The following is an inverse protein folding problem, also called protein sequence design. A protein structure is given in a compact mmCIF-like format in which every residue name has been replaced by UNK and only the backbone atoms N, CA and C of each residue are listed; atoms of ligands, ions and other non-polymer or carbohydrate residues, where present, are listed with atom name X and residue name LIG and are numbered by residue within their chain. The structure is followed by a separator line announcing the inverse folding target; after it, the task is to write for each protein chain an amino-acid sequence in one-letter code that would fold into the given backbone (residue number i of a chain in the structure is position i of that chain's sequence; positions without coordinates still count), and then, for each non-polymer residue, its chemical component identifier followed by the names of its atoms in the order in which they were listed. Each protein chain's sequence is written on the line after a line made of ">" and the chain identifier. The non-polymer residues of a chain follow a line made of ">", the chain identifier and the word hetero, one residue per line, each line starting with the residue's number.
data_IF_564833911796
#
_entry.id   IF_564833911796
#
_cell.length_a   1.000
_cell.length_b   1.000
_cell.length_c   1.000
_cell.angle_alpha   90.00
_cell.angle_beta   90.00
_cell.angle_gamma   90.00
#
_symmetry.space_group_name_H-M   'P 1'
#
loop_
_entity.id
_entity.type
_entity.pdbx_description
1 polymer ?
#
# COMPACT_ATOMS: atom_id res chain seq x y z
N UNK A 1 7.23 -8.64 19.86
CA UNK A 1 6.71 -9.30 18.88
C UNK A 1 5.13 -8.83 18.18
N UNK A 2 5.12 -8.89 17.57
CA UNK A 2 3.72 -8.50 17.09
C UNK A 2 2.76 -9.48 17.08
N UNK A 3 1.56 -8.74 18.18
CA UNK A 3 0.39 -10.05 17.76
C UNK A 3 0.20 -10.16 16.48
N UNK A 4 -0.74 -11.71 16.69
CA UNK A 4 -1.37 -12.23 15.38
C UNK A 4 -2.37 -11.53 14.48
N UNK A 5 -3.27 -11.27 15.00
CA UNK A 5 -4.23 -10.28 14.59
C UNK A 5 -3.97 -8.71 13.82
N UNK A 6 -2.18 -8.44 14.75
CA UNK A 6 -2.16 -7.24 13.49
C UNK A 6 -1.34 -7.45 12.07
N UNK A 7 0.07 -9.18 12.67
CA UNK A 7 0.21 -9.90 11.46
C UNK A 7 -1.03 -9.74 10.15
N UNK A 8 -2.26 -10.15 10.39
CA UNK A 8 -3.52 -10.63 9.56
C UNK A 8 -3.81 -9.24 8.63
N UNK A 9 -4.10 -7.99 10.05
CA UNK A 9 -4.57 -6.87 9.26
C UNK A 9 -3.51 -6.50 8.47
N UNK A 10 -2.37 -6.13 8.62
CA UNK A 10 -1.13 -5.51 7.47
C UNK A 10 -0.83 -6.41 6.55
N UNK A 11 -1.19 -7.43 6.42
CA UNK A 11 -0.89 -8.67 5.56
C UNK A 11 -2.08 -8.46 4.10
N UNK A 12 -3.27 -8.08 5.00
CA UNK A 12 -4.91 -8.16 4.57
C UNK A 12 -4.82 -6.84 4.14
N UNK A 13 -4.17 -5.58 4.14
CA UNK A 13 -4.13 -4.18 3.86
C UNK A 13 -2.44 -4.13 2.66
N UNK A 14 -1.43 -4.79 2.42
CA UNK A 14 -1.00 -5.06 1.64
C UNK A 14 -1.64 -5.35 0.43
N UNK A 15 -1.96 -6.75 0.39
CA UNK A 15 -2.95 -7.08 -0.90
C UNK A 15 -3.80 -6.37 -1.57
N UNK A 16 -4.47 -5.44 -0.31
CA UNK A 16 -5.75 -4.98 -1.06
C UNK A 16 -4.92 -3.48 -1.68
N UNK A 17 -3.78 -2.79 -1.51
CA UNK A 17 -3.29 -1.75 -2.23
C UNK A 17 -1.85 -2.27 -3.03
N UNK A 18 -1.50 -3.18 -3.41
CA UNK A 18 -0.68 -3.95 -4.01
C UNK A 18 -0.98 -5.07 -4.83
N UNK A 19 0.08 -5.03 -5.71
CA UNK A 19 -0.57 -6.00 -6.98
C UNK A 19 0.68 -7.70 -6.43
N UNK A 20 1.91 -7.43 -5.65
CA UNK A 20 2.89 -7.75 -5.61
C UNK A 20 3.25 -7.67 -4.57
N UNK A 21 2.86 -7.70 -2.82
CA UNK A 21 3.29 -7.16 -2.11
C UNK A 21 4.32 -7.74 -1.68
N UNK A 22 4.40 -8.93 -1.88
CA UNK A 22 5.34 -10.01 -1.54
C UNK A 22 6.94 -9.68 -1.98
N UNK A 23 6.84 -8.56 -3.34
CA UNK A 23 7.98 -9.00 -4.17
C UNK A 23 9.07 -6.97 -3.65
N UNK A 24 7.45 -6.34 -3.22
CA UNK A 24 7.99 -4.88 -2.55
C UNK A 24 8.39 -5.06 -1.44
N UNK A 25 7.95 -5.98 -0.54
CA UNK A 25 8.20 -6.06 0.82
C UNK A 25 9.22 -6.74 0.76
N UNK A 26 10.05 -7.95 -0.12
CA UNK A 26 11.43 -8.17 0.21
C UNK A 26 12.15 -7.05 -0.38
N UNK A 27 11.96 -6.64 -1.52
CA UNK A 27 13.20 -5.61 -1.83
C UNK A 27 13.15 -4.37 -0.21
N UNK A 28 12.03 -4.18 0.48
CA UNK A 28 12.39 -3.20 1.56
C UNK A 28 12.63 -3.68 2.72
N UNK A 29 12.23 -5.07 3.04
CA UNK A 29 12.81 -5.69 4.03
C UNK A 29 14.02 -6.34 4.75
N UNK A 30 14.77 -6.06 2.89
CA UNK A 30 16.13 -6.68 2.95
C UNK A 30 15.83 -8.28 2.94
N UNK A 31 14.92 -9.11 2.83
CA UNK A 31 14.42 -10.86 2.94
C UNK A 31 14.18 -10.90 1.73
N UNK A 32 15.14 -12.75 1.97
CA UNK A 32 14.49 -13.07 0.58
C UNK A 32 12.92 -13.29 0.53
N UNK A 33 12.89 -13.29 -0.60
CA UNK A 33 10.93 -13.45 -1.28
C UNK A 33 10.27 -14.90 -0.54
N UNK A 34 10.96 -15.86 -0.31
CA UNK A 34 10.66 -17.10 0.26
C UNK A 34 9.88 -17.29 1.65
N UNK A 35 11.26 -15.91 2.77
CA UNK A 35 11.19 -15.85 3.76
C UNK A 35 9.74 -14.50 4.30
N UNK A 36 9.60 -13.41 3.12
CA UNK A 36 8.35 -12.68 3.15
C UNK A 36 6.78 -13.81 2.98
N UNK A 37 7.38 -14.53 1.92
CA UNK A 37 5.95 -15.26 1.47
C UNK A 37 5.70 -16.43 2.92
N UNK A 38 6.59 -16.92 3.52
CA UNK A 38 6.47 -17.50 4.90
C UNK A 38 5.76 -16.37 5.92
N UNK A 39 5.87 -15.33 6.68
CA UNK A 39 5.29 -14.11 6.69
C UNK A 39 3.89 -13.76 6.29
N UNK A 40 3.64 -13.62 5.27
CA UNK A 40 2.19 -13.92 4.54
C UNK A 40 1.61 -14.96 4.58
N UNK A 41 1.89 -15.75 4.14
CA UNK A 41 1.44 -17.19 5.22
C UNK A 41 1.15 -17.38 6.37
N UNK A 42 1.26 -16.35 7.33
CA UNK A 42 1.38 -16.78 8.69
C UNK A 42 1.95 -17.97 9.50
N UNK A 43 2.98 -18.56 8.52
CA UNK A 43 4.39 -19.30 8.82
C UNK A 43 5.10 -18.57 9.66
N UNK A 44 5.59 -19.50 10.89
CA UNK A 44 6.64 -19.55 11.34
C UNK A 44 8.39 -18.95 10.94
N UNK A 45 8.36 -17.57 11.30
CA UNK A 45 9.79 -17.62 11.33
C UNK A 45 10.80 -16.65 12.30
N UNK A 46 11.86 -16.69 11.69
CA UNK A 46 12.56 -15.94 13.04
C UNK A 46 12.01 -14.90 13.33
N UNK A 47 11.99 -14.04 14.75
CA UNK A 47 11.08 -12.88 15.29
C UNK A 47 12.24 -11.90 14.43
N UNK A 48 13.37 -11.86 14.52
CA UNK A 48 13.90 -10.55 13.80
C UNK A 48 13.61 -10.27 12.50
N UNK A 49 13.80 -11.51 11.37
CA UNK A 49 12.83 -11.31 10.35
C UNK A 49 11.16 -11.08 10.30
N UNK A 50 10.36 -11.37 11.43
CA UNK A 50 8.90 -10.57 11.10
C UNK A 50 8.86 -9.35 11.40
N UNK A 51 10.11 -8.95 12.40
CA UNK A 51 10.51 -7.56 13.10
C UNK A 51 10.51 -6.49 11.60
N UNK A 52 11.62 -7.13 10.98
CA UNK A 52 11.88 -6.08 9.88
C UNK A 52 10.92 -6.35 8.54
N UNK A 53 10.51 -7.60 8.27
CA UNK A 53 8.90 -7.02 6.99
C UNK A 53 8.11 -6.63 7.72
N UNK A 54 8.21 -6.47 8.98
CA UNK A 54 6.52 -5.71 9.67
C UNK A 54 6.78 -4.55 9.44
N UNK A 55 8.29 -3.70 9.62
CA UNK A 55 8.03 -2.44 10.07
C UNK A 55 8.46 -1.83 8.27
N UNK A 56 9.12 -2.92 7.05
CA UNK A 56 9.16 -2.60 5.83
C UNK A 56 7.18 -2.39 4.96
N UNK A 57 6.55 -3.47 5.75
CA UNK A 57 5.38 -3.22 5.24
C UNK A 57 4.45 -1.73 5.66
N UNK A 58 4.61 -1.40 6.46
CA UNK A 58 4.49 -0.50 7.37
C UNK A 58 5.02 1.19 6.59
N UNK A 59 6.53 1.24 6.47
CA UNK A 59 7.11 2.13 5.49
C UNK A 59 6.37 1.97 3.86
N UNK A 60 5.95 1.01 3.43
CA UNK A 60 5.19 1.29 1.80
C UNK A 60 3.74 1.53 1.75
N UNK A 61 2.77 1.00 3.02
CA UNK A 61 1.39 1.97 3.24
C UNK A 61 1.77 3.07 3.24
N UNK A 62 2.71 3.88 4.75
CA UNK A 62 3.05 5.10 4.38
C UNK A 62 3.10 5.88 3.21
N UNK A 63 3.97 5.13 2.63
CA UNK A 63 4.62 6.07 1.35
C UNK A 63 3.30 6.01 0.29
N UNK A 64 2.69 4.84 -0.02
CA UNK A 64 1.40 4.56 -0.63
C UNK A 64 0.66 6.14 -0.36
N UNK A 65 0.40 6.00 1.22
CA UNK A 65 -1.12 7.34 1.65
C UNK A 65 -0.50 8.42 1.25
N UNK A 66 0.30 8.86 1.97
CA UNK A 66 1.31 9.76 0.89
C UNK A 66 1.15 10.34 -0.09
N UNK A 67 1.89 9.38 -1.51
CA UNK A 67 1.34 9.34 -2.81
C UNK A 67 0.18 9.75 -3.21
N UNK A 68 -1.02 9.47 -2.48
CA UNK A 68 -2.29 9.54 -2.74
C UNK A 68 -3.02 10.92 -2.09
N UNK A 69 -2.56 11.38 -1.15
CA UNK A 69 -2.84 13.16 -0.58
C UNK A 69 -2.38 13.59 -1.45
N UNK A 70 -0.86 13.16 -2.13
CA UNK A 70 -0.44 14.65 -2.50
C UNK A 70 -1.32 14.46 -4.20
N UNK A 71 -1.52 13.47 -4.67
CA UNK A 71 -2.29 12.98 -5.99
C UNK A 71 -3.37 13.70 -5.76
N UNK A 72 -4.43 13.38 -4.40
CA UNK A 72 -5.96 13.94 -4.30
C UNK A 72 -5.93 15.82 -3.68
N UNK A 73 -4.22 16.35 -3.35
CA UNK A 73 -4.39 17.47 -3.69
C UNK A 73 -4.02 18.06 -5.21
N UNK A 74 -3.59 17.79 -6.16
CA UNK A 74 -3.30 17.70 -7.11
C UNK A 74 -4.25 17.78 -8.12
N UNK A 75 -4.97 16.72 -7.45
CA UNK A 75 -6.65 17.06 -8.85
C UNK A 75 -7.71 18.25 -8.30
N UNK A 76 -7.71 18.54 -6.89
CA UNK A 76 -8.28 20.04 -6.61
C UNK A 76 -7.77 21.09 -7.53
N UNK A 77 -6.35 21.12 -7.99
CA UNK A 77 -5.95 22.01 -8.23
C UNK A 77 -5.93 22.12 -10.07
N UNK A 78 -6.18 20.83 -10.59
CA UNK A 78 -6.59 20.55 -12.62
C UNK A 78 -7.92 21.29 -12.23
N UNK A 79 -9.09 20.22 -10.98
CA UNK A 79 -10.59 20.98 -11.26
C UNK A 79 -10.93 22.71 -11.37
N UNK A 80 -10.07 23.30 -10.30
CA UNK A 80 -10.38 25.11 -10.21
C UNK A 80 -9.51 25.93 -11.36
N UNK A 81 -9.07 25.14 -12.47
CA UNK A 81 -8.75 25.84 -13.54
C UNK A 81 -9.16 25.61 -14.77
N UNK A 82 -9.93 24.37 -14.80
CA UNK A 82 -10.93 24.58 -16.05
C UNK A 82 -12.49 25.20 -15.74
N UNK A 83 -12.56 26.00 -16.71
CA UNK A 83 -13.86 26.42 -16.93
C UNK A 83 -14.77 25.39 -17.73
N UNK A 84 -15.55 24.77 -17.05
CA UNK A 84 -16.71 23.53 -17.32
C UNK A 84 -17.55 24.84 -18.38
N UNK A 85 -17.20 24.59 -19.19
CA UNK A 85 -18.02 24.91 -20.46
C UNK A 85 -19.37 24.21 -20.54
N UNK A 86 -20.54 24.50 -19.74
CA UNK A 86 -21.75 24.35 -20.12
C UNK A 86 -22.00 23.83 -21.75
N UNK A 87 -21.78 22.73 -21.77
CA UNK A 87 -22.56 22.57 -23.72
C UNK A 87 -24.18 22.28 -23.04
N UNK A 88 -24.60 23.19 -23.81
CA UNK A 88 -25.69 23.30 -23.41
C UNK A 88 -26.41 22.72 -25.03
N UNK A 89 -27.67 21.97 -24.44
CA UNK A 89 -28.69 21.37 -25.53
C UNK A 89 -28.10 20.50 -26.66
N UNK A 90 -28.85 19.32 -26.87
CA UNK A 90 -30.06 19.48 -27.96
C UNK A 90 -31.29 18.69 -27.61
N UNK A 91 -32.11 18.85 -27.40
CA UNK A 91 -33.85 18.62 -27.66
C UNK A 91 -33.86 18.04 -29.39
N UNK A 92 -34.31 16.89 -29.75
CA UNK A 92 -35.06 16.90 -31.19
C UNK A 92 -36.01 15.63 -30.54
#
# INVERSE_FOLDING_TARGET
>A
MYQPDEIKAITKKMHKYFDNPIALVAQESGKSRPTVSKFFNRKEIRPSSEELIYEACLTLLESKHEKTLRNSKKGKVLTENLPLKSQTSMKL
#
